data_IF_143877367391
#
_entry.id   IF_143877367391
#
_cell.length_a   1.000
_cell.length_b   1.000
_cell.length_c   1.000
_cell.angle_alpha   90.00
_cell.angle_beta   90.00
_cell.angle_gamma   90.00
#
_symmetry.space_group_name_H-M   'P 1'
#
loop_
_entity.id
_entity.type
_entity.pdbx_description
1 polymer ?
#
# COMPACT_ATOMS: atom_id res chain seq x y z
N UNK A 1 13.73 -14.00 34.30
CA UNK A 1 14.01 -14.84 33.47
C UNK A 1 12.99 -15.03 32.17
N UNK A 2 11.23 -14.70 32.73
CA UNK A 2 10.10 -15.07 32.02
C UNK A 2 10.04 -13.64 31.18
N UNK A 3 11.05 -12.41 31.37
CA UNK A 3 11.07 -11.06 30.71
C UNK A 3 12.07 -11.48 29.29
N UNK A 4 12.88 -12.38 29.18
CA UNK A 4 13.92 -12.18 28.05
C UNK A 4 13.11 -12.68 26.94
N UNK A 5 11.96 -14.16 27.56
CA UNK A 5 11.45 -14.81 26.69
C UNK A 5 10.21 -14.46 26.11
N UNK A 6 9.21 -13.21 26.81
CA UNK A 6 8.48 -12.05 26.08
C UNK A 6 8.94 -11.20 25.67
N UNK A 7 9.90 -10.51 25.87
CA UNK A 7 10.68 -9.40 25.06
C UNK A 7 11.27 -10.34 23.15
N UNK A 8 11.73 -11.47 23.17
CA UNK A 8 11.89 -12.35 22.08
C UNK A 8 10.85 -12.88 21.43
N UNK A 9 9.98 -13.35 22.42
CA UNK A 9 8.38 -13.33 21.53
C UNK A 9 7.59 -11.99 20.42
N UNK A 10 7.74 -11.00 21.17
CA UNK A 10 7.10 -9.77 20.51
C UNK A 10 8.30 -8.96 19.69
N UNK A 11 9.35 -9.33 19.53
CA UNK A 11 10.20 -8.89 18.31
C UNK A 11 9.94 -10.31 17.81
N UNK A 12 9.95 -11.15 17.09
CA UNK A 12 9.78 -12.55 16.84
C UNK A 12 8.22 -11.69 15.61
N UNK A 13 7.55 -11.96 16.75
CA UNK A 13 5.94 -10.77 16.02
C UNK A 13 6.19 -9.86 14.93
N UNK A 14 6.77 -9.10 15.70
CA UNK A 14 7.40 -8.12 14.75
C UNK A 14 8.32 -8.18 13.39
N UNK A 15 8.94 -9.05 13.54
CA UNK A 15 9.94 -9.55 12.06
C UNK A 15 9.14 -10.58 11.32
N UNK A 16 7.96 -11.37 11.97
CA UNK A 16 7.20 -12.03 10.94
C UNK A 16 6.07 -11.28 10.16
N UNK A 17 5.64 -10.30 11.01
CA UNK A 17 4.68 -9.00 10.00
C UNK A 17 5.64 -7.97 8.97
N UNK A 18 6.67 -7.88 9.77
CA UNK A 18 7.88 -6.75 8.66
C UNK A 18 8.20 -8.28 7.70
N UNK A 19 8.64 -9.55 7.74
CA UNK A 19 8.45 -10.43 6.63
C UNK A 19 7.25 -10.53 5.63
N UNK A 20 6.17 -10.48 6.41
CA UNK A 20 4.97 -10.19 5.63
C UNK A 20 4.42 -9.35 4.44
N UNK A 21 5.37 -7.63 4.99
CA UNK A 21 4.79 -6.58 4.10
C UNK A 21 6.01 -6.55 3.47
N UNK A 22 7.36 -7.29 3.56
CA UNK A 22 8.50 -7.18 2.76
C UNK A 22 8.22 -8.07 1.45
N UNK A 23 7.28 -9.37 1.41
CA UNK A 23 7.13 -10.28 0.55
C UNK A 23 5.80 -9.59 -0.52
N UNK A 24 5.01 -8.74 0.13
CA UNK A 24 4.37 -7.84 -0.21
C UNK A 24 4.35 -7.09 -1.36
N UNK A 25 5.72 -6.61 -0.48
CA UNK A 25 6.13 -5.50 -1.36
C UNK A 25 6.81 -6.15 -2.45
N UNK A 26 7.42 -7.16 -2.24
CA UNK A 26 8.28 -7.97 -3.54
C UNK A 26 7.46 -8.43 -4.69
N UNK A 27 6.29 -8.76 -4.65
CA UNK A 27 4.77 -9.64 -4.92
C UNK A 27 4.78 -8.75 -5.93
N UNK A 28 4.26 -7.51 -5.26
CA UNK A 28 3.43 -6.15 -6.28
C UNK A 28 4.78 -5.11 -6.95
N UNK A 29 6.19 -5.85 -7.09
CA UNK A 29 6.94 -4.55 -7.04
C UNK A 29 7.09 -4.62 -8.69
N UNK A 30 6.30 -5.12 -9.70
CA UNK A 30 6.02 -4.67 -11.20
C UNK A 30 4.18 -4.33 -11.08
N UNK A 31 3.14 -4.44 -10.23
CA UNK A 31 1.98 -3.82 -10.31
C UNK A 31 2.18 -2.62 -10.53
N UNK A 32 1.39 -1.90 -11.59
CA UNK A 32 1.03 -0.96 -12.05
C UNK A 32 0.36 0.24 -10.76
N UNK A 33 0.55 1.53 -10.05
CA UNK A 33 -0.07 1.87 -9.03
C UNK A 33 0.29 1.50 -8.12
N UNK A 34 0.87 0.37 -7.32
CA UNK A 34 1.56 0.06 -6.59
C UNK A 34 2.36 0.89 -5.25
N UNK A 35 2.19 1.16 -3.82
CA UNK A 35 2.76 2.02 -3.33
C UNK A 35 3.41 1.19 -2.00
N UNK A 36 5.26 1.06 -1.89
CA UNK A 36 5.26 0.77 -1.04
C UNK A 36 4.63 0.90 0.77
N UNK A 37 4.97 -0.20 1.26
CA UNK A 37 4.56 -0.23 2.54
C UNK A 37 5.78 -0.58 3.68
N UNK A 38 5.69 -0.14 5.08
CA UNK A 38 6.92 0.20 5.38
C UNK A 38 5.80 0.06 6.81
N UNK A 39 6.52 -0.59 7.67
CA UNK A 39 6.35 -1.10 9.47
C UNK A 39 6.97 0.43 10.25
N UNK A 40 6.39 0.75 10.61
CA UNK A 40 6.69 1.48 12.06
C UNK A 40 6.84 0.56 13.06
N UNK A 41 7.96 0.69 14.10
CA UNK A 41 8.34 0.15 15.54
C UNK A 41 7.63 1.09 15.87
N UNK A 42 7.28 0.68 16.96
CA UNK A 42 6.69 1.49 18.36
C UNK A 42 7.09 1.41 19.22
N UNK A 43 8.38 1.18 20.71
CA UNK A 43 8.59 1.10 21.32
C UNK A 43 7.39 0.91 22.58
N UNK A 44 6.92 -0.05 23.68
CA UNK A 44 6.17 0.02 24.13
C UNK A 44 6.94 -0.48 25.49
N UNK A 45 6.41 0.68 26.74
CA UNK A 45 7.51 0.39 27.46
C UNK A 45 6.66 -0.19 28.70
N UNK A 46 7.14 -1.41 29.72
CA UNK A 46 5.98 -2.07 30.83
C UNK A 46 6.77 -1.76 32.08
N UNK A 47 5.79 -1.23 32.75
CA UNK A 47 6.49 -1.36 34.00
C UNK A 47 6.48 -2.30 34.70
N UNK A 48 7.49 -2.85 35.50
CA UNK A 48 7.46 -4.43 35.70
C UNK A 48 7.44 -4.09 37.36
N UNK A 49 6.30 -4.63 38.15
CA UNK A 49 6.25 -4.74 39.37
C UNK A 49 7.36 -4.91 40.44
N UNK A 50 8.61 -4.49 40.98
CA UNK A 50 9.55 -5.10 41.62
C UNK A 50 11.27 -5.64 40.41
N UNK A 51 11.05 -4.99 39.45
CA UNK A 51 12.16 -5.30 38.57
C UNK A 51 12.05 -3.63 37.17
N UNK A 52 13.32 -3.72 36.56
CA UNK A 52 13.62 -2.95 35.76
C UNK A 52 12.25 -2.99 34.94
N UNK A 53 12.01 -1.47 34.11
CA UNK A 53 11.15 -1.84 33.20
C UNK A 53 11.14 -2.34 31.69
N UNK A 54 10.33 -3.12 31.20
CA UNK A 54 10.84 -3.80 30.06
C UNK A 54 10.18 -2.51 29.08
N UNK A 55 11.41 -3.00 27.81
CA UNK A 55 10.93 -2.15 26.67
C UNK A 55 10.45 -3.08 25.28
N UNK A 56 9.70 -3.09 24.99
CA UNK A 56 8.71 -4.38 24.05
C UNK A 56 8.99 -3.44 22.97
N UNK A 57 9.15 -3.71 21.45
CA UNK A 57 8.86 -3.76 20.40
C UNK A 57 7.68 -4.26 19.55
N UNK A 58 6.65 -3.25 19.00
CA UNK A 58 5.51 -3.68 18.66
C UNK A 58 5.46 -2.73 17.06
N UNK A 59 5.33 -3.54 16.28
CA UNK A 59 4.82 -3.70 14.61
C UNK A 59 3.75 -3.05 14.33
N UNK A 60 2.96 -1.80 14.62
CA UNK A 60 1.63 -1.69 14.27
C UNK A 60 1.14 -1.03 13.58
N UNK A 61 1.93 -0.34 12.98
CA UNK A 61 1.62 1.04 11.84
C UNK A 61 2.24 0.48 10.31
N UNK A 62 1.69 0.39 9.67
CA UNK A 62 1.83 -0.02 8.28
C UNK A 62 1.70 1.40 7.28
N UNK A 63 2.99 2.17 7.64
CA UNK A 63 2.91 3.10 6.54
C UNK A 63 3.01 2.94 4.90
N UNK A 64 2.19 3.50 4.42
CA UNK A 64 2.30 3.80 3.29
C UNK A 64 3.54 4.93 2.20
N UNK A 65 4.38 4.07 1.64
CA UNK A 65 4.95 5.53 0.96
C UNK A 65 4.00 6.36 -0.34
N UNK A 66 4.42 7.36 0.01
CA UNK A 66 3.32 8.47 -1.46
C UNK A 66 4.48 8.43 -2.26
N UNK A 67 5.23 8.45 -2.19
CA UNK A 67 6.81 9.01 -3.57
C UNK A 67 6.22 8.09 -4.58
N UNK A 68 6.43 8.94 -5.63
CA UNK A 68 5.70 8.85 -7.34
C UNK A 68 7.05 7.08 -7.28
N UNK A 69 6.37 6.55 -8.41
CA UNK A 69 6.84 5.55 -9.22
C UNK A 69 6.97 6.16 -10.79
N UNK A 70 8.27 5.29 -11.37
CA UNK A 70 8.44 5.78 -12.77
C UNK A 70 7.25 5.57 -13.11
N UNK A 71 6.94 6.63 -14.29
CA UNK A 71 6.12 6.85 -15.32
C UNK A 71 6.65 6.16 -16.69
N UNK A 72 6.18 5.23 -17.05
CA UNK A 72 6.14 4.41 -18.04
C UNK A 72 4.96 4.67 -19.29
N UNK A 73 6.24 4.65 -20.30
CA UNK A 73 4.70 5.28 -21.60
C UNK A 73 4.06 3.73 -22.30
N UNK A 74 2.50 3.70 -22.13
CA UNK A 74 2.40 2.76 -22.86
C UNK A 74 1.44 3.28 -24.10
N UNK A 75 1.55 3.94 -24.43
CA UNK A 75 0.54 5.07 -25.51
C UNK A 75 -1.14 4.41 -25.43
N UNK A 76 -1.53 3.81 -25.11
CA UNK A 76 -3.30 3.50 -24.92
C UNK A 76 -3.61 4.86 -24.31
N UNK A 77 -5.11 4.93 -24.99
CA UNK A 77 -5.87 6.47 -24.77
C UNK A 77 -6.63 6.52 -23.60
N UNK A 78 -6.41 5.02 -22.63
CA UNK A 78 -7.09 4.34 -21.61
C UNK A 78 -5.99 4.52 -20.55
N UNK A 79 -4.71 4.52 -20.62
CA UNK A 79 -4.10 4.73 -19.97
C UNK A 79 -3.31 5.93 -18.86
N UNK A 80 -3.93 6.01 -17.69
CA UNK A 80 -3.25 7.52 -17.15
C UNK A 80 -2.38 7.24 -16.19
N UNK A 81 -1.49 8.24 -16.11
CA UNK A 81 -0.84 8.32 -14.55
C UNK A 81 -1.31 9.62 -14.30
N UNK A 82 -0.82 9.88 -12.49
CA UNK A 82 -1.15 11.57 -12.31
C UNK A 82 0.86 11.76 -11.95
N UNK A 83 0.89 12.90 -12.43
CA UNK A 83 2.06 13.72 -12.75
C UNK A 83 2.37 14.98 -10.89
N UNK A 84 2.54 13.88 -9.84
CA UNK A 84 2.44 14.82 -8.73
C UNK A 84 1.48 14.03 -7.19
N UNK A 85 1.24 14.65 -6.46
CA UNK A 85 0.19 13.70 -5.43
C UNK A 85 -1.07 13.68 -5.96
N UNK A 86 -1.77 12.82 -5.44
CA UNK A 86 -2.98 12.50 -5.67
C UNK A 86 -3.65 11.09 -5.42
N UNK A 87 -4.84 10.79 -5.68
CA UNK A 87 -5.25 9.64 -6.59
C UNK A 87 -6.17 9.87 -7.38
N UNK A 88 -6.27 9.30 -8.34
CA UNK A 88 -8.05 8.19 -8.98
C UNK A 88 -9.11 7.72 -8.05
N UNK A 89 -10.57 8.24 -7.86
CA UNK A 89 -11.13 7.81 -7.01
C UNK A 89 -11.69 6.55 -7.59
N UNK A 90 -12.46 5.13 -7.49
CA UNK A 90 -13.11 4.49 -7.98
C UNK A 90 -14.55 3.96 -7.10
N UNK A 91 -15.36 3.87 -7.19
CA UNK A 91 -16.60 3.50 -6.90
C UNK A 91 -16.43 1.43 -6.69
N UNK A 92 -16.38 1.05 -5.32
CA UNK A 92 -16.59 -0.09 -5.27
C UNK A 92 -17.45 -0.32 -4.59
N UNK A 93 -18.65 -1.45 -4.25
CA UNK A 93 -19.41 -2.24 -3.74
C UNK A 93 -19.03 -1.73 -2.24
N UNK A 94 -18.13 -1.77 -1.55
CA UNK A 94 -17.93 -0.97 -0.30
C UNK A 94 -17.78 -0.15 0.08
N UNK A 95 -18.35 0.87 -1.12
CA UNK A 95 -17.67 2.23 -1.18
C UNK A 95 -16.58 3.06 -1.92
N UNK A 96 -16.05 4.52 -1.96
CA UNK A 96 -15.39 4.74 -2.95
C UNK A 96 -13.56 4.54 -2.28
N UNK A 97 -12.71 4.31 -3.49
CA UNK A 97 -11.89 3.84 -2.87
C UNK A 97 -10.77 4.75 -3.86
N UNK A 98 -9.57 5.21 -2.88
CA UNK A 98 -8.43 5.75 -3.65
C UNK A 98 -7.39 4.57 -4.52
N UNK A 99 -7.15 5.17 -5.53
CA UNK A 99 -6.21 3.77 -6.61
C UNK A 99 -4.85 4.96 -7.28
N UNK A 100 -3.79 4.20 -7.33
CA UNK A 100 -2.40 4.87 -8.54
C UNK A 100 -2.84 4.30 -9.66
N UNK A 101 -3.40 3.19 -9.67
CA UNK A 101 -3.76 2.05 -11.20
C UNK A 101 -4.36 2.92 -11.83
N UNK A 102 -3.64 3.23 -13.37
CA UNK A 102 -4.39 4.24 -14.39
C UNK A 102 -5.12 3.33 -15.41
N UNK A 103 -4.70 2.03 -15.50
CA UNK A 103 -5.14 1.27 -16.47
C UNK A 103 -6.26 1.22 -16.83
N UNK A 104 -7.33 1.76 -17.59
CA UNK A 104 -8.39 2.09 -17.03
C UNK A 104 -8.98 1.72 -18.90
N UNK A 105 -10.51 1.19 -19.12
CA UNK A 105 -11.28 0.25 -19.74
C UNK A 105 -12.51 1.08 -20.20
N UNK A 106 -13.22 1.48 -21.03
CA UNK A 106 -14.34 1.51 -21.10
C UNK A 106 -15.68 0.27 -20.90
N UNK A 107 -16.25 0.30 -20.33
CA UNK A 107 -17.32 -1.15 -20.04
C UNK A 107 -18.22 -1.16 -21.24
N UNK A 108 -19.06 -2.06 -21.58
CA UNK A 108 -20.69 -1.86 -22.57
C UNK A 108 -21.43 -0.72 -22.38
N UNK A 109 -21.55 0.03 -20.80
CA UNK A 109 -22.17 0.83 -20.77
C UNK A 109 -21.32 2.20 -21.17
N UNK A 110 -20.41 2.29 -21.34
CA UNK A 110 -19.10 3.52 -21.49
C UNK A 110 -19.20 4.07 -21.13
N UNK A 111 -18.85 3.05 -19.24
CA UNK A 111 -18.19 3.46 -18.26
C UNK A 111 -16.79 3.73 -18.21
N UNK A 112 -15.63 4.30 -17.61
CA UNK A 112 -14.39 3.88 -17.71
C UNK A 112 -14.30 3.08 -16.24
N UNK A 113 -13.93 2.00 -16.20
CA UNK A 113 -13.59 1.11 -15.39
C UNK A 113 -12.32 0.70 -15.04
N UNK A 114 -12.11 0.43 -13.97
CA UNK A 114 -10.89 -0.29 -13.80
C UNK A 114 -10.49 -2.55 -14.16
N UNK A 115 -9.67 -2.69 -14.51
CA UNK A 115 -9.84 -4.10 -14.82
C UNK A 115 -10.63 -4.95 -13.80
N UNK A 116 -10.99 -4.59 -13.00
CA UNK A 116 -11.89 -5.27 -11.68
C UNK A 116 -13.27 -5.14 -12.00
N UNK A 117 -13.27 -3.98 -12.89
CA UNK A 117 -14.81 -3.53 -13.36
C UNK A 117 -15.28 -2.10 -12.68
N UNK A 118 -14.35 -1.85 -11.29
CA UNK A 118 -14.93 -0.51 -10.47
C UNK A 118 -15.08 0.98 -11.88
N UNK A 119 -16.11 1.90 -11.33
CA UNK A 119 -16.21 2.53 -12.37
C UNK A 119 -15.05 4.01 -11.71
N UNK A 120 -14.63 4.24 -12.48
CA UNK A 120 -13.89 5.39 -11.84
C UNK A 120 -14.46 7.28 -11.91
N UNK A 121 -14.37 7.44 -10.96
CA UNK A 121 -15.43 8.93 -10.71
C UNK A 121 -14.92 10.39 -10.77
N UNK A 122 -15.48 11.22 -11.35
CA UNK A 122 -15.32 12.56 -11.52
C UNK A 122 -15.26 13.07 -10.38
N UNK A 123 -14.90 14.48 -10.21
CA UNK A 123 -14.62 15.26 -9.48
C UNK A 123 -16.16 15.58 -8.34
N UNK A 124 -17.03 15.25 -9.16
CA UNK A 124 -18.34 15.34 -8.51
C UNK A 124 -18.93 13.92 -7.94
N UNK A 125 -17.87 12.71 -7.43
CA UNK A 125 -18.17 11.17 -7.16
C UNK A 125 -19.18 11.09 -8.00
N UNK A 126 -19.46 11.13 -9.62
CA UNK A 126 -20.25 10.28 -10.43
C UNK A 126 -19.07 9.49 -11.19
N UNK A 127 -19.43 8.33 -11.91
CA UNK A 127 -19.04 7.69 -12.76
C UNK A 127 -18.76 8.39 -13.98
N UNK A 128 -17.33 8.49 -14.52
CA UNK A 128 -16.66 8.98 -15.62
C UNK A 128 -17.20 8.24 -17.02
N UNK A 129 -17.74 8.94 -17.56
CA UNK A 129 -18.65 8.55 -19.10
C UNK A 129 -17.90 8.31 -20.42
N UNK A 130 -17.58 7.48 -21.05
CA UNK A 130 -16.93 7.86 -22.57
C UNK A 130 -17.61 7.07 -23.75
N UNK A 131 -18.11 7.76 -24.60
CA UNK A 131 -18.94 7.11 -25.42
C UNK A 131 -18.14 6.04 -26.02
N UNK A 132 -18.82 4.67 -26.69
CA UNK A 132 -18.20 4.13 -27.36
C UNK A 132 -18.17 4.50 -28.93
N UNK A 133 -17.46 4.41 -29.98
CA UNK A 133 -17.35 4.75 -31.24
C UNK A 133 -17.00 6.28 -31.76
N UNK A 134 -17.57 7.05 -30.43
CA UNK A 134 -17.06 8.53 -30.89
C UNK A 134 -15.39 9.43 -31.65
N UNK A 135 -14.98 7.84 -32.35
CA UNK A 135 -13.27 8.61 -32.79
C UNK A 135 -12.56 8.55 -31.58
N UNK A 136 -11.24 9.07 -31.88
CA UNK A 136 -9.80 9.33 -30.95
C UNK A 136 -10.72 10.16 -29.78
N UNK A 137 -10.44 9.04 -28.42
CA UNK A 137 -10.39 9.91 -27.48
C UNK A 137 -9.07 10.64 -26.79
N UNK A 138 -9.32 11.75 -26.52
CA UNK A 138 -7.65 12.84 -25.75
C UNK A 138 -8.12 13.53 -24.37
N UNK A 139 -7.19 13.34 -23.55
CA UNK A 139 -7.28 12.84 -22.24
C UNK A 139 -6.14 14.51 -22.15
N UNK A 140 -7.10 15.52 -21.47
CA UNK A 140 -6.50 17.10 -20.95
C UNK A 140 -5.23 16.98 -20.03
N UNK A 141 -4.19 17.84 -19.37
CA UNK A 141 -3.61 17.39 -18.58
C UNK A 141 -4.42 17.81 -17.08
N UNK A 142 -5.65 18.47 -17.48
CA UNK A 142 -6.41 18.68 -16.39
C UNK A 142 -7.45 17.62 -16.22
N UNK A 143 -7.43 16.33 -16.52
CA UNK A 143 -8.52 15.39 -16.85
C UNK A 143 -9.69 15.43 -17.98
N UNK A 144 -9.91 16.27 -18.00
CA UNK A 144 -10.83 16.54 -19.45
C UNK A 144 -10.67 15.40 -20.23
N UNK A 145 -11.76 14.71 -20.52
CA UNK A 145 -11.92 13.98 -21.43
C UNK A 145 -12.71 14.47 -22.50
N UNK A 146 -12.08 14.86 -23.79
CA UNK A 146 -12.80 14.72 -25.33
C UNK A 146 -12.67 13.75 -26.20
N UNK A 147 -14.10 13.66 -27.00
CA UNK A 147 -14.06 12.67 -28.07
C UNK A 147 -14.20 14.11 -29.00
N UNK A 148 -13.70 13.76 -30.04
CA UNK A 148 -14.14 14.38 -31.57
C UNK A 148 -13.61 16.33 -30.69
N UNK A 149 -13.12 16.19 -30.26
CA UNK A 149 -13.00 17.82 -29.95
C UNK A 149 -13.61 18.59 -28.73
N UNK A 150 -15.15 17.72 -28.24
CA UNK A 150 -15.77 18.00 -27.77
C UNK A 150 -15.84 17.24 -26.24
N UNK A 151 -15.76 18.20 -25.30
CA UNK A 151 -15.86 17.87 -23.66
C UNK A 151 -16.63 16.97 -23.31
N UNK A 152 -16.72 15.84 -22.82
CA UNK A 152 -17.65 14.68 -22.45
C UNK A 152 -17.33 14.47 -20.81
N UNK A 153 -16.75 15.36 -19.63
CA UNK A 153 -16.22 14.65 -18.81
C UNK A 153 -15.16 14.64 -18.46
N UNK A 154 -14.63 14.68 -17.13
CA UNK A 154 -13.20 15.03 -16.36
C UNK A 154 -12.98 13.44 -15.36
N UNK A 155 -11.59 13.24 -15.26
CA UNK A 155 -11.59 12.18 -14.44
C UNK A 155 -11.38 13.07 -12.75
N UNK A 156 -11.70 12.62 -11.57
CA UNK A 156 -11.26 13.15 -10.53
C UNK A 156 -10.23 12.91 -10.35
N UNK A 157 -8.99 13.77 -10.01
CA UNK A 157 -8.00 13.71 -8.47
C UNK A 157 -8.51 13.66 -7.44
N UNK A 158 -8.01 13.33 -6.24
CA UNK A 158 -8.30 13.76 -4.85
C UNK A 158 -7.11 13.17 -3.97
N UNK A 159 -6.87 13.87 -3.27
CA UNK A 159 -6.02 13.57 -1.88
C UNK A 159 -6.59 13.29 -0.87
N UNK A 160 -6.60 12.47 -0.12
CA UNK A 160 -6.74 12.02 1.29
C UNK A 160 -6.84 12.91 2.23
N UNK A 161 -7.77 13.10 3.13
CA UNK A 161 -7.67 14.56 4.33
C UNK A 161 -6.60 14.31 5.54
N UNK A 162 -5.90 13.01 5.46
CA UNK A 162 -5.27 12.22 6.53
C UNK A 162 -4.44 11.15 5.69
N UNK A 163 -3.61 11.45 5.15
CA UNK A 163 -2.44 10.27 4.53
C UNK A 163 -2.05 9.08 5.24
N UNK A 164 -2.23 9.58 6.67
CA UNK A 164 -1.85 8.58 7.72
C UNK A 164 -2.97 7.67 8.36
N UNK A 165 -3.89 7.76 8.04
CA UNK A 165 -5.04 6.66 8.31
C UNK A 165 -5.02 5.94 7.07
N UNK A 166 -5.01 6.14 5.89
CA UNK A 166 -5.04 5.42 4.74
C UNK A 166 -4.91 4.14 4.72
N UNK A 167 -6.25 3.02 4.50
CA UNK A 167 -5.76 1.63 4.82
C UNK A 167 -5.52 1.04 3.25
N UNK A 168 -4.87 -0.05 3.28
CA UNK A 168 -4.67 -0.70 2.12
C UNK A 168 -5.98 -1.47 2.11
N UNK A 169 -6.44 -1.79 0.88
CA UNK A 169 -7.17 -2.99 0.52
C UNK A 169 -7.32 -3.43 -0.66
N UNK A 170 -6.82 -4.34 -0.41
CA UNK A 170 -6.37 -5.62 -1.76
C UNK A 170 -4.70 -5.02 -2.41
N UNK A 171 -4.52 -4.42 -3.57
CA UNK A 171 -3.03 -4.66 -3.90
C UNK A 171 -2.98 -2.89 -3.88
N UNK A 172 -4.06 -2.17 -4.76
CA UNK A 172 -3.65 -1.05 -5.19
C UNK A 172 -4.89 0.27 -5.21
N UNK A 173 -5.82 -0.50 -4.42
CA UNK A 173 -6.97 0.11 -3.53
C UNK A 173 -6.51 0.81 -1.86
N UNK A 174 -6.98 2.24 -1.96
CA UNK A 174 -6.63 2.28 -0.07
C UNK A 174 -8.24 3.27 0.11
N UNK A 175 -9.01 2.68 1.08
CA UNK A 175 -9.82 3.40 1.98
C UNK A 175 -9.08 4.56 3.03
N UNK A 176 -9.71 5.65 2.71
CA UNK A 176 -9.46 6.92 3.39
C UNK A 176 -10.58 6.99 4.69
N UNK A 177 -10.59 6.60 5.67
CA UNK A 177 -11.28 7.08 6.67
C UNK A 177 -12.35 8.83 7.07
N UNK A 178 -10.84 9.16 6.75
CA UNK A 178 -11.08 10.82 7.18
C UNK A 178 -11.71 11.39 5.79
N UNK A 179 -12.20 10.33 4.40
CA UNK A 179 -12.61 11.21 3.50
C UNK A 179 -11.56 11.72 2.08
N UNK A 180 -11.52 12.13 0.93
CA UNK A 180 -10.81 12.54 0.28
C UNK A 180 -11.54 13.92 -0.17
N UNK A 181 -10.22 15.04 -0.54
CA UNK A 181 -10.95 16.20 -1.44
C UNK A 181 -10.11 16.34 -2.77
N UNK A 182 -10.94 16.34 -3.53
CA UNK A 182 -10.11 17.14 -4.82
C UNK A 182 -9.46 17.89 -5.16
N UNK A 183 -8.15 17.65 -5.90
CA UNK A 183 -6.97 18.37 -6.28
C UNK A 183 -7.39 19.31 -7.37
N UNK A 184 -7.71 20.28 -7.37
CA UNK A 184 -7.53 21.40 -8.51
C UNK A 184 -6.58 21.52 -9.72
N UNK A 185 -5.00 21.30 -8.81
CA UNK A 185 -3.97 21.69 -9.43
C UNK A 185 -3.15 20.26 -10.03
N UNK A 186 -3.63 19.27 -9.62
CA UNK A 186 -3.10 17.98 -10.57
C UNK A 186 -3.05 17.44 -12.06
N UNK A 187 -2.14 17.12 -12.21
CA UNK A 187 -1.93 16.69 -13.82
C UNK A 187 -1.98 15.27 -13.80
N UNK A 188 -2.78 15.23 -15.26
CA UNK A 188 -2.98 13.71 -15.91
C UNK A 188 -1.78 13.46 -17.04
N UNK A 189 -1.22 12.63 -16.97
CA UNK A 189 -0.45 12.35 -18.51
C UNK A 189 -1.73 11.34 -19.24
N UNK A 190 -1.80 11.53 -20.54
CA UNK A 190 -2.16 10.10 -20.96
C UNK A 190 -1.62 9.55 -21.68
N UNK A 191 -1.65 8.21 -22.05
CA UNK A 191 -0.65 7.22 -22.40
C UNK A 191 0.74 6.91 -21.53
N UNK A 192 0.12 7.19 -20.42
CA UNK A 192 1.22 6.57 -19.27
C UNK A 192 0.72 5.64 -18.31
N UNK A 193 1.63 4.98 -17.68
CA UNK A 193 1.00 4.26 -16.11
C UNK A 193 2.24 4.58 -15.14
N UNK A 194 1.71 4.74 -13.84
CA UNK A 194 2.44 4.87 -12.57
C UNK A 194 3.25 3.28 -12.49
N UNK A 195 4.05 3.15 -12.85
CA UNK A 195 4.43 1.84 -12.04
C UNK A 195 5.25 1.90 -10.49
N UNK A 196 5.08 0.48 -10.08
CA UNK A 196 5.69 0.61 -8.64
C UNK A 196 6.60 1.14 -8.42
N UNK A 197 6.43 1.91 -6.83
CA UNK A 197 7.70 2.74 -6.36
C UNK A 197 8.42 1.58 -5.59
N UNK A 198 8.06 0.49 -5.55
CA UNK A 198 8.94 -0.70 -4.90
C UNK A 198 10.30 -1.13 -5.22
N UNK A 199 11.57 -0.65 -4.92
CA UNK A 199 12.85 -1.39 -5.20
C UNK A 199 12.78 -3.06 -4.81
N UNK A 200 13.29 -3.74 -5.89
CA UNK A 200 12.99 -5.37 -5.59
C UNK A 200 14.31 -5.73 -5.18
N UNK A 201 15.46 -5.18 -5.40
CA UNK A 201 16.51 -5.55 -5.10
C UNK A 201 16.51 -4.81 -3.66
N UNK A 202 16.01 -4.07 -2.97
CA UNK A 202 16.40 -3.68 -1.96
C UNK A 202 15.35 -4.38 -0.99
N UNK A 203 14.17 -4.82 -1.35
CA UNK A 203 13.47 -5.16 -0.59
C UNK A 203 13.80 -6.83 -0.34
N UNK A 204 14.48 -7.52 -1.26
CA UNK A 204 15.65 -9.04 -0.91
C UNK A 204 16.06 -8.87 -0.39
N UNK A 205 16.80 -7.54 -0.04
CA UNK A 205 18.06 -7.48 0.79
C UNK A 205 17.44 -7.55 2.17
N UNK A 206 16.54 -6.72 2.03
CA UNK A 206 15.78 -6.73 3.57
C UNK A 206 14.70 -7.81 4.08
N UNK A 207 14.47 -8.75 3.58
CA UNK A 207 13.98 -10.37 3.35
C UNK A 207 15.49 -10.67 4.22
N UNK A 208 16.24 -11.07 3.40
CA UNK A 208 17.21 -11.75 3.88
C UNK A 208 17.72 -10.90 5.41
N UNK A 209 17.66 -9.81 5.58
CA UNK A 209 17.93 -9.72 7.12
C UNK A 209 17.11 -9.59 8.25
N UNK A 210 16.24 -9.53 7.18
CA UNK A 210 14.81 -10.16 8.62
C UNK A 210 15.05 -11.67 8.99
N UNK A 211 14.76 -12.34 7.73
CA UNK A 211 14.79 -13.64 8.00
C UNK A 211 15.68 -14.25 8.99
N UNK A 212 17.28 -13.81 8.98
CA UNK A 212 18.23 -14.04 9.56
C UNK A 212 18.29 -13.75 10.95
N UNK A 213 17.50 -12.65 11.40
CA UNK A 213 17.06 -11.74 12.42
C UNK A 213 15.89 -12.78 13.58
N UNK A 214 15.05 -12.94 12.61
CA UNK A 214 13.84 -14.53 13.35
C UNK A 214 14.42 -15.49 13.67
N UNK A 215 15.90 -16.09 12.53
CA UNK A 215 16.56 -17.38 13.03
C UNK A 215 17.05 -17.46 13.97
N UNK A 216 18.13 -16.17 14.45
CA UNK A 216 18.41 -16.11 15.22
C UNK A 216 17.53 -16.03 16.76
N UNK A 217 16.71 -15.13 16.88
CA UNK A 217 15.36 -15.18 18.08
C UNK A 217 14.86 -16.61 17.99
N UNK A 218 14.85 -17.60 17.04
CA UNK A 218 14.36 -18.86 17.37
C UNK A 218 15.35 -19.66 18.03
N UNK A 219 16.56 -19.32 17.54
CA UNK A 219 17.83 -20.04 18.17
C UNK A 219 18.26 -19.85 19.52
N UNK A 220 17.71 -18.60 19.37
CA UNK A 220 18.22 -18.08 21.08
C UNK A 220 16.39 -18.95 22.41
N UNK A 221 15.80 -18.67 21.52
CA UNK A 221 14.38 -19.67 22.20
C UNK A 221 14.35 -20.88 22.34
N UNK A 222 15.12 -21.52 21.40
CA UNK A 222 15.65 -22.87 21.71
C UNK A 222 16.58 -23.28 22.90
N UNK A 223 17.76 -22.41 23.04
CA UNK A 223 18.58 -22.92 23.95
C UNK A 223 17.93 -22.36 25.43
N UNK A 224 17.24 -21.36 25.31
CA UNK A 224 16.75 -20.83 26.98
C UNK A 224 15.92 -22.23 27.43
N UNK A 225 15.27 -22.70 26.43
CA UNK A 225 14.19 -23.90 26.78
C UNK A 225 15.18 -25.18 27.12
N UNK A 226 16.15 -25.32 26.59
CA UNK A 226 16.91 -26.23 26.86
C UNK A 226 17.22 -25.75 28.29
N UNK A 227 18.12 -25.00 28.43
CA UNK A 227 18.71 -24.10 29.76
C UNK A 227 17.40 -24.31 30.60
N UNK A 228 16.39 -24.02 30.66
CA UNK A 228 15.35 -24.51 31.96
C UNK A 228 15.48 -25.79 32.10
N UNK A 229 15.19 -26.77 31.02
CA UNK A 229 14.88 -28.10 31.12
C UNK A 229 16.22 -28.91 32.18
N UNK A 230 17.30 -28.35 31.58
CA UNK A 230 18.49 -28.72 32.09
C UNK A 230 18.66 -28.52 33.85
N UNK A 231 18.20 -26.94 33.80
CA UNK A 231 18.33 -26.85 35.31
C UNK A 231 16.77 -27.39 36.28
N UNK A 232 15.72 -27.40 35.23
CA UNK A 232 14.55 -29.07 36.38
C UNK A 232 15.19 -29.85 36.82
N UNK A 233 15.65 -30.70 35.60
CA UNK A 233 16.21 -32.02 36.01
C UNK A 233 17.62 -32.34 37.03
N UNK A 234 18.24 -30.87 37.60
CA UNK A 234 18.90 -30.74 38.67
C UNK A 234 18.78 -30.97 39.79
N UNK A 235 17.37 -30.13 39.97
CA UNK A 235 16.49 -29.73 41.16
C UNK A 235 15.65 -30.91 41.32
N UNK A 236 15.90 -31.55 40.42
CA UNK A 236 14.27 -32.58 41.17
C UNK A 236 15.57 -34.56 41.28
N UNK A 237 17.10 -34.08 41.22
CA UNK A 237 17.35 -35.13 41.83
C UNK A 237 17.90 -34.66 43.20
#
# INVERSE_FOLDING_TARGET
MENAGYTTLTRQSGLKREMQVVANNIANAATTGFKQEGLLFSEYIMRSKGGDSLSMASARVAETSLSQGELTKTGNAFDLAIEGDGFFMVQTPDGNRLTRAGMFTPDAQGNLVTADGHPVLDLGEAPVFVPAGDGPVSIAPDGTISANGQPMGQVGIFAPVNPREMIREGSVLFRSEAGAEPVEDARVIQGFLEASNVDPISQLARMIEVQRAYEMGQSFMDAEDERIRTAMKTLIK
#
